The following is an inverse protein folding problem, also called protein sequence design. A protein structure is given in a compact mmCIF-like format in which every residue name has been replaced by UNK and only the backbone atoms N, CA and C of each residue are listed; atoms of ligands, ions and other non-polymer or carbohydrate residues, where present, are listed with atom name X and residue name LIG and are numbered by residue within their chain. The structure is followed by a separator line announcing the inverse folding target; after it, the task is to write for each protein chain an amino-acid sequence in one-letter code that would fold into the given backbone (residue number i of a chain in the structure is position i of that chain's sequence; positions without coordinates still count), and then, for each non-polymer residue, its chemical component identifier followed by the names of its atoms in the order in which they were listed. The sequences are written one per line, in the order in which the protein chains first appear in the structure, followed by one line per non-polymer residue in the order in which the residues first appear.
data_IF_599141273426
#
_entry.id   IF_599141273426
#
_cell.length_a   1.000
_cell.length_b   1.000
_cell.length_c   1.000
_cell.angle_alpha   90.00
_cell.angle_beta   90.00
_cell.angle_gamma   90.00
#
_symmetry.space_group_name_H-M   'P 1'
#
loop_
_entity.id
_entity.type
_entity.pdbx_description
1 polymer ?
#
# COMPACT_ATOMS: atom_id res chain seq x y z
N UNK A 1 3.00 21.24 41.77
CA UNK A 1 2.04 21.55 42.00
C UNK A 1 1.33 22.25 43.32
N UNK A 2 1.19 23.64 42.62
CA UNK A 2 0.39 24.65 43.37
C UNK A 2 -0.46 24.29 44.32
N UNK A 3 -1.72 24.26 43.96
CA UNK A 3 -2.98 23.79 44.54
C UNK A 3 -2.74 22.65 45.48
N UNK A 4 -1.95 21.04 44.94
CA UNK A 4 -2.36 19.90 45.51
C UNK A 4 -1.42 19.86 46.60
N UNK A 5 0.00 20.86 46.86
CA UNK A 5 1.05 21.56 48.12
C UNK A 5 -0.02 21.59 49.04
N UNK A 6 -0.69 22.84 48.57
CA UNK A 6 -1.61 23.48 49.76
C UNK A 6 -2.86 22.95 50.30
N UNK A 7 -3.52 21.93 49.97
CA UNK A 7 -4.41 20.66 49.83
C UNK A 7 -4.55 19.60 49.26
N UNK A 8 -4.20 17.99 49.99
CA UNK A 8 -4.49 17.32 48.77
C UNK A 8 -5.77 16.65 48.51
N UNK A 9 -6.94 17.54 49.22
CA UNK A 9 -8.10 17.49 48.92
C UNK A 9 -8.54 18.13 47.52
N UNK A 10 -7.23 19.04 47.12
CA UNK A 10 -7.75 19.64 45.63
C UNK A 10 -7.48 18.31 44.87
N UNK A 11 -6.67 17.54 44.59
CA UNK A 11 -7.19 16.51 43.93
C UNK A 11 -8.17 15.97 43.06
N UNK A 12 -9.41 16.09 44.07
CA UNK A 12 -10.48 15.56 43.57
C UNK A 12 -11.19 16.66 42.65
N UNK A 13 -10.87 17.60 42.81
CA UNK A 13 -11.56 18.58 41.58
C UNK A 13 -10.99 18.48 40.22
N UNK A 14 -9.81 18.26 40.08
CA UNK A 14 -9.06 18.20 38.85
C UNK A 14 -9.30 16.45 37.89
N UNK A 15 -9.67 15.41 39.00
CA UNK A 15 -10.11 13.93 38.88
C UNK A 15 -11.52 14.51 38.39
N UNK A 16 -12.30 14.74 39.28
CA UNK A 16 -13.72 14.98 38.63
C UNK A 16 -13.53 15.74 37.41
N UNK A 17 -13.08 16.84 37.16
CA UNK A 17 -12.67 17.78 35.98
C UNK A 17 -12.49 17.25 34.79
N UNK A 18 -11.26 16.07 35.00
CA UNK A 18 -10.79 15.36 33.89
C UNK A 18 -11.76 14.26 33.53
N UNK A 19 -12.65 13.59 34.40
CA UNK A 19 -13.39 12.58 33.89
C UNK A 19 -14.18 13.40 32.85
N UNK A 20 -15.10 14.36 34.02
CA UNK A 20 -16.17 15.00 33.03
C UNK A 20 -15.65 15.52 31.46
N UNK A 21 -15.05 15.82 31.44
CA UNK A 21 -14.33 17.07 30.42
C UNK A 21 -13.82 15.77 29.24
N UNK A 22 -12.69 15.59 29.85
CA UNK A 22 -11.92 14.57 28.99
C UNK A 22 -12.49 12.89 28.16
N UNK A 23 -13.14 12.40 29.22
CA UNK A 23 -13.91 11.21 28.74
C UNK A 23 -14.91 11.43 28.88
N UNK A 24 -16.25 12.36 29.40
CA UNK A 24 -17.17 12.19 28.82
C UNK A 24 -17.73 13.74 27.64
N UNK A 25 -17.12 14.78 27.74
CA UNK A 25 -17.53 15.96 26.73
C UNK A 25 -16.79 15.67 25.22
N UNK A 26 -15.44 15.26 25.41
CA UNK A 26 -14.56 15.20 24.21
C UNK A 26 -14.74 13.93 23.34
N UNK A 27 -15.25 12.77 24.13
CA UNK A 27 -15.44 11.97 23.30
C UNK A 27 -17.19 11.61 22.76
N UNK A 28 -17.80 12.43 23.93
CA UNK A 28 -19.19 12.55 23.10
C UNK A 28 -19.24 13.61 21.69
N UNK A 29 -18.73 14.64 21.56
CA UNK A 29 -18.38 15.67 20.67
C UNK A 29 -17.38 15.03 19.65
N UNK A 30 -16.96 13.58 19.54
CA UNK A 30 -16.12 13.05 18.60
C UNK A 30 -16.87 12.28 17.76
N UNK A 31 -17.90 11.44 18.55
CA UNK A 31 -18.97 10.80 18.02
C UNK A 31 -19.86 11.02 17.54
N UNK A 32 -20.45 12.14 17.82
CA UNK A 32 -21.66 13.47 16.88
C UNK A 32 -20.80 13.55 15.75
N UNK A 33 -19.46 13.98 15.53
CA UNK A 33 -19.03 14.43 14.70
C UNK A 33 -18.60 12.88 13.71
N UNK A 34 -18.41 12.44 14.07
CA UNK A 34 -18.02 11.32 13.05
C UNK A 34 -19.40 10.42 12.96
N UNK A 35 -20.44 10.11 13.56
CA UNK A 35 -22.02 10.46 13.14
C UNK A 35 -22.51 10.87 12.04
N UNK A 36 -21.94 11.87 12.15
CA UNK A 36 -22.54 12.95 11.30
C UNK A 36 -21.71 13.40 10.46
N UNK A 37 -20.79 12.80 9.83
CA UNK A 37 -19.57 13.11 9.01
C UNK A 37 -20.04 11.37 7.92
N UNK A 38 -20.64 10.36 8.72
CA UNK A 38 -20.71 9.07 8.20
C UNK A 38 -22.16 9.44 7.36
N UNK A 39 -22.76 9.98 7.83
CA UNK A 39 -24.47 10.13 7.09
C UNK A 39 -23.87 11.23 5.98
N UNK A 40 -23.02 12.17 6.07
CA UNK A 40 -22.91 12.62 5.06
C UNK A 40 -22.06 12.36 3.67
N UNK A 41 -21.18 11.04 4.24
CA UNK A 41 -20.46 10.32 3.33
C UNK A 41 -21.73 9.60 2.77
N UNK A 42 -22.35 8.83 3.16
CA UNK A 42 -23.60 7.73 2.90
C UNK A 42 -24.75 8.21 2.01
N UNK A 43 -24.87 9.42 2.04
CA UNK A 43 -25.87 10.60 1.40
C UNK A 43 -25.04 10.76 0.18
N UNK A 44 -23.70 11.03 -0.34
CA UNK A 44 -22.62 11.72 -1.20
C UNK A 44 -22.38 10.28 -1.97
N UNK A 45 -21.97 9.22 -1.80
CA UNK A 45 -22.13 8.10 -1.92
C UNK A 45 -23.30 7.65 -2.75
N UNK A 46 -24.55 7.53 -1.97
CA UNK A 46 -26.10 7.30 -2.90
C UNK A 46 -26.01 8.33 -4.09
N UNK A 47 -25.83 9.69 -3.76
CA UNK A 47 -26.17 10.54 -5.01
C UNK A 47 -25.02 10.14 -6.34
N UNK A 48 -24.25 9.67 -5.78
CA UNK A 48 -22.60 9.46 -7.01
C UNK A 48 -23.71 7.62 -7.41
N UNK A 49 -23.98 7.26 -6.57
CA UNK A 49 -24.20 6.13 -7.59
C UNK A 49 -25.75 6.33 -8.12
N UNK A 50 -26.66 7.15 -7.49
CA UNK A 50 -28.13 7.61 -8.49
C UNK A 50 -27.48 8.42 -9.88
N UNK A 51 -26.39 9.26 -9.68
CA UNK A 51 -26.27 9.99 -11.10
C UNK A 51 -25.42 8.52 -11.86
N UNK A 52 -25.07 7.88 -11.71
CA UNK A 52 -24.03 6.62 -12.44
C UNK A 52 -25.11 6.18 -13.40
N UNK A 53 -26.26 5.46 -12.13
CA UNK A 53 -27.47 4.68 -12.87
C UNK A 53 -28.18 5.80 -13.98
N UNK A 54 -28.49 6.81 -13.53
CA UNK A 54 -28.77 7.82 -14.16
C UNK A 54 -28.47 7.60 -15.76
N UNK A 55 -27.27 8.13 -15.54
CA UNK A 55 -26.40 8.48 -17.12
C UNK A 55 -26.10 7.04 -18.00
N UNK A 56 -26.63 5.98 -16.67
CA UNK A 56 -26.57 4.29 -17.94
C UNK A 56 -28.01 4.03 -18.38
N UNK A 57 -28.95 4.88 -18.06
CA UNK A 57 -30.26 4.71 -18.02
C UNK A 57 -30.53 5.83 -19.65
N UNK A 58 -29.96 7.04 -19.58
CA UNK A 58 -29.66 7.78 -20.48
C UNK A 58 -28.71 6.96 -21.76
N UNK A 59 -28.00 6.48 -21.60
CA UNK A 59 -26.81 5.90 -22.33
C UNK A 59 -27.88 4.92 -22.80
N UNK A 60 -28.29 4.05 -22.77
CA UNK A 60 -29.23 3.23 -22.93
C UNK A 60 -30.40 3.44 -23.84
N UNK A 61 -31.04 4.12 -23.60
CA UNK A 61 -31.82 4.57 -24.16
C UNK A 61 -31.54 5.00 -26.07
N UNK A 62 -30.71 6.28 -25.55
CA UNK A 62 -29.94 6.61 -26.76
C UNK A 62 -29.11 5.76 -27.68
N UNK A 63 -28.61 4.27 -26.68
CA UNK A 63 -27.90 3.08 -27.98
C UNK A 63 -29.07 2.60 -28.55
N UNK A 64 -30.33 2.23 -27.82
CA UNK A 64 -31.25 1.41 -28.44
C UNK A 64 -32.34 1.86 -29.49
N UNK A 65 -32.05 1.26 -30.66
CA UNK A 65 -33.06 1.65 -32.00
C UNK A 65 -34.57 1.90 -32.04
N UNK A 66 -34.92 2.59 -32.56
CA UNK A 66 -36.39 2.92 -32.09
C UNK A 66 -37.03 1.59 -33.14
N UNK A 67 -36.28 0.58 -34.26
CA UNK A 67 -36.98 -0.49 -34.61
C UNK A 67 -36.51 -1.66 -33.79
N UNK A 68 -35.50 -1.27 -32.71
CA UNK A 68 -35.57 -2.92 -31.92
C UNK A 68 -35.10 -2.28 -30.14
N UNK A 69 -36.34 -1.84 -29.81
CA UNK A 69 -36.58 -1.89 -28.33
C UNK A 69 -35.37 -2.78 -27.60
N UNK A 70 -35.47 -3.93 -27.54
CA UNK A 70 -35.56 -5.21 -26.60
C UNK A 70 -34.05 -4.91 -26.26
N UNK A 71 -32.65 -4.44 -26.31
CA UNK A 71 -31.57 -4.26 -26.06
C UNK A 71 -30.50 -3.56 -27.05
N UNK A 72 -29.26 -3.76 -26.33
CA UNK A 72 -28.31 -3.46 -26.94
C UNK A 72 -27.35 -4.22 -27.48
N UNK A 73 -27.09 -4.40 -28.93
CA UNK A 73 -26.51 -5.38 -29.75
C UNK A 73 -24.87 -4.84 -29.59
N UNK A 74 -24.52 -6.19 -30.04
CA UNK A 74 -22.93 -5.84 -29.76
C UNK A 74 -22.06 -4.68 -31.53
N UNK A 75 -22.93 -4.63 -32.35
CA UNK A 75 -22.64 -3.45 -32.78
C UNK A 75 -22.57 -2.16 -32.25
N UNK A 76 -23.53 -1.67 -31.70
CA UNK A 76 -23.70 -0.55 -30.68
C UNK A 76 -23.09 -0.23 -29.81
N UNK A 77 -23.12 -1.34 -28.78
CA UNK A 77 -22.00 -1.43 -28.34
C UNK A 77 -20.35 -1.18 -28.76
N UNK A 78 -19.80 -1.52 -29.43
CA UNK A 78 -18.91 -1.59 -29.97
C UNK A 78 -18.39 -0.62 -30.54
N UNK A 79 -19.70 0.58 -31.29
CA UNK A 79 -19.86 2.04 -31.23
C UNK A 79 -19.62 2.59 -30.12
N UNK A 80 -20.24 2.38 -29.06
CA UNK A 80 -20.03 3.35 -28.00
C UNK A 80 -18.73 2.99 -27.38
N UNK A 81 -18.05 1.73 -27.57
CA UNK A 81 -16.71 1.69 -26.80
C UNK A 81 -15.30 2.32 -27.46
N UNK A 82 -15.86 2.79 -29.00
CA UNK A 82 -14.89 3.57 -29.90
C UNK A 82 -14.66 4.40 -29.39
N UNK A 83 -15.48 5.49 -28.75
CA UNK A 83 -15.28 6.13 -28.23
C UNK A 83 -14.87 6.66 -26.55
N UNK A 84 -15.78 5.95 -26.02
CA UNK A 84 -15.36 5.63 -24.55
C UNK A 84 -14.49 5.58 -23.94
N UNK A 85 -13.68 4.00 -24.83
CA UNK A 85 -12.06 3.77 -24.49
C UNK A 85 -11.70 3.76 -25.97
N UNK A 86 -10.91 4.48 -26.53
CA UNK A 86 -10.85 4.11 -27.80
C UNK A 86 -9.18 3.34 -27.95
N UNK A 87 -8.41 3.22 -26.73
CA UNK A 87 -7.42 2.63 -26.67
C UNK A 87 -7.44 0.86 -26.55
N UNK A 88 -8.79 0.83 -26.11
CA UNK A 88 -9.07 -0.62 -26.22
C UNK A 88 -9.22 -1.88 -27.20
N UNK A 89 -8.91 -3.07 -26.98
CA UNK A 89 -8.75 -3.88 -28.37
C UNK A 89 -10.02 -4.39 -28.54
N UNK A 90 -10.17 -4.57 -30.18
CA UNK A 90 -11.76 -5.17 -30.87
C UNK A 90 -11.94 -6.34 -29.38
N UNK A 91 -11.04 -7.55 -29.54
CA UNK A 91 -11.57 -8.53 -28.58
C UNK A 91 -11.58 -7.92 -27.19
N UNK A 92 -11.40 -7.20 -26.71
CA UNK A 92 -11.37 -6.96 -25.20
C UNK A 92 -12.75 -6.04 -24.97
N UNK A 93 -13.21 -5.47 -25.71
CA UNK A 93 -14.64 -5.01 -26.27
C UNK A 93 -15.78 -6.24 -26.26
N UNK A 94 -15.06 -7.33 -27.12
CA UNK A 94 -16.02 -8.77 -27.67
C UNK A 94 -16.13 -8.92 -25.60
N UNK A 95 -14.86 -9.31 -24.81
CA UNK A 95 -15.18 -9.65 -23.59
C UNK A 95 -15.96 -8.85 -22.91
N UNK A 96 -16.03 -7.75 -22.50
CA UNK A 96 -17.05 -7.26 -22.37
C UNK A 96 -18.00 -7.17 -22.50
N UNK A 97 -18.14 -7.07 -23.78
CA UNK A 97 -19.37 -7.33 -23.89
C UNK A 97 -20.26 -8.72 -23.10
N UNK A 98 -19.59 -9.59 -23.85
CA UNK A 98 -19.87 -10.85 -23.11
C UNK A 98 -19.68 -10.83 -21.38
N UNK A 99 -18.86 -10.35 -20.82
CA UNK A 99 -19.54 -10.50 -19.30
C UNK A 99 -20.39 -9.41 -19.03
N UNK A 100 -20.85 -8.55 -19.77
CA UNK A 100 -22.39 -8.11 -19.32
C UNK A 100 -23.13 -9.04 -19.13
N UNK A 101 -22.99 -9.26 -20.34
CA UNK A 101 -24.88 -10.40 -20.78
C UNK A 101 -24.27 -11.68 -19.80
N UNK A 102 -25.33 -11.51 -18.62
CA UNK A 102 -25.81 -12.53 -17.48
C UNK A 102 -27.02 -13.43 -18.31
N UNK A 103 -27.75 -12.85 -19.10
CA UNK A 103 -28.68 -13.60 -19.39
C UNK A 103 -28.83 -14.82 -20.39
N UNK A 104 -27.68 -14.39 -21.29
CA UNK A 104 -26.72 -15.53 -22.49
C UNK A 104 -27.77 -14.88 -23.65
N UNK A 105 -28.26 -13.62 -24.30
CA UNK A 105 -29.18 -13.17 -24.95
C UNK A 105 -28.18 -13.05 -25.87
N UNK A 106 -28.47 -12.59 -27.64
CA UNK A 106 -28.13 -11.86 -28.36
C UNK A 106 -27.73 -10.44 -28.29
N UNK A 107 -28.63 -9.99 -27.14
CA UNK A 107 -29.10 -8.34 -26.81
C UNK A 107 -28.42 -8.21 -25.35
N UNK A 108 -27.65 -7.09 -24.86
CA UNK A 108 -28.06 -7.02 -23.48
C UNK A 108 -29.20 -5.91 -23.53
N UNK A 109 -29.42 -6.48 -22.26
CA UNK A 109 -30.72 -5.80 -21.25
C UNK A 109 -30.58 -4.99 -20.65
N UNK A 110 -30.89 -3.56 -20.03
CA UNK A 110 -31.07 -2.59 -19.37
C UNK A 110 -30.36 -3.23 -17.83
N UNK A 111 -30.82 -4.14 -17.37
CA UNK A 111 -30.36 -4.87 -16.03
C UNK A 111 -28.89 -5.37 -16.34
N UNK A 112 -28.35 -5.80 -17.43
CA UNK A 112 -27.27 -6.48 -17.90
C UNK A 112 -26.38 -5.61 -17.94
N UNK A 113 -26.57 -3.61 -18.53
CA UNK A 113 -26.35 -2.83 -18.67
C UNK A 113 -25.65 -1.83 -17.25
N UNK A 114 -26.77 -1.75 -16.08
CA UNK A 114 -26.48 -1.17 -14.75
C UNK A 114 -24.90 -1.78 -14.13
N UNK A 115 -24.61 -3.18 -14.54
CA UNK A 115 -22.89 -3.72 -14.47
C UNK A 115 -21.79 -2.95 -15.38
N UNK A 116 -22.48 -2.24 -16.11
CA UNK A 116 -21.28 -1.15 -17.37
C UNK A 116 -20.44 -0.59 -16.42
N UNK A 117 -20.04 0.11 -15.16
CA UNK A 117 -19.07 0.86 -14.72
C UNK A 117 -18.41 -0.39 -13.99
N UNK A 118 -18.62 -1.23 -13.43
CA UNK A 118 -18.29 -2.43 -12.80
C UNK A 118 -17.11 -3.47 -13.91
N UNK A 119 -18.11 -3.91 -14.67
CA UNK A 119 -17.36 -4.43 -16.16
C UNK A 119 -16.12 -3.84 -16.73
N UNK A 120 -16.31 -2.59 -17.29
CA UNK A 120 -16.09 -1.79 -17.86
C UNK A 120 -14.08 -1.64 -17.32
N UNK A 121 -14.38 -1.30 -15.67
CA UNK A 121 -12.95 -1.19 -15.02
C UNK A 121 -12.26 -2.50 -15.13
N UNK A 122 -12.14 -3.34 -15.42
CA UNK A 122 -11.95 -4.66 -15.26
C UNK A 122 -10.84 -5.17 -16.61
N UNK A 123 -9.55 -5.54 -16.71
CA UNK A 123 -8.52 -5.86 -17.32
C UNK A 123 -8.37 -7.16 -17.90
N UNK A 124 -8.61 -7.43 -19.21
CA UNK A 124 -8.64 -8.78 -19.80
C UNK A 124 -6.91 -9.03 -19.87
N UNK A 125 -6.67 -10.25 -18.97
CA UNK A 125 -5.28 -11.26 -19.59
C UNK A 125 -6.01 -12.07 -19.95
N UNK A 126 -5.03 -12.69 -20.86
CA UNK A 126 -4.83 -14.27 -21.54
C UNK A 126 -3.77 -14.50 -20.64
N UNK A 127 -4.71 -15.95 -19.85
CA UNK A 127 -4.19 -17.57 -19.38
C UNK A 127 -3.54 -18.04 -20.35
N UNK A 128 -2.18 -17.88 -20.45
CA UNK A 128 -1.08 -18.52 -21.18
C UNK A 128 -1.12 -19.63 -20.61
N UNK A 129 -0.98 -21.45 -21.28
CA UNK A 129 -1.15 -21.95 -20.61
C UNK A 129 0.74 -22.76 -20.94
N UNK A 130 1.25 -21.97 -21.08
CA UNK A 130 2.75 -22.23 -21.16
C UNK A 130 3.10 -21.47 -19.67
N UNK A 131 3.15 -22.51 -18.74
CA UNK A 131 2.79 -21.68 -16.72
C UNK A 131 4.66 -21.38 -16.70
N UNK A 132 5.56 -21.65 -17.36
CA UNK A 132 6.85 -21.03 -17.37
C UNK A 132 7.70 -20.59 -18.27
N UNK A 133 8.55 -19.71 -17.66
CA UNK A 133 9.37 -18.56 -18.61
C UNK A 133 10.59 -19.90 -19.19
N UNK A 134 11.19 -21.13 -19.37
CA UNK A 134 12.01 -21.65 -19.39
C UNK A 134 11.38 -22.95 -20.62
N UNK A 135 10.33 -23.10 -20.67
CA UNK A 135 9.96 -24.13 -21.85
C UNK A 135 10.29 -24.05 -23.64
N UNK A 136 10.72 -22.92 -23.21
CA UNK A 136 11.54 -22.30 -24.95
C UNK A 136 12.99 -22.74 -24.75
N UNK A 137 13.67 -23.20 -23.82
CA UNK A 137 15.39 -23.74 -23.77
C UNK A 137 15.23 -24.55 -23.92
N UNK A 138 16.63 -25.23 -24.58
CA UNK A 138 17.77 -26.33 -24.33
C UNK A 138 17.56 -26.92 -23.33
N UNK A 139 17.55 -28.51 -23.84
CA UNK A 139 17.20 -29.68 -22.63
C UNK A 139 17.96 -29.70 -20.94
N UNK A 140 19.71 -29.18 -21.32
CA UNK A 140 20.01 -29.20 -20.22
C UNK A 140 19.56 -27.79 -19.71
N UNK A 141 19.57 -26.47 -19.97
CA UNK A 141 18.97 -25.70 -19.04
C UNK A 141 17.76 -25.90 -18.56
N UNK A 142 16.87 -26.42 -19.39
CA UNK A 142 15.65 -26.40 -18.94
C UNK A 142 15.25 -27.45 -17.40
N UNK A 143 16.16 -28.31 -17.42
CA UNK A 143 16.70 -29.27 -16.44
C UNK A 143 17.08 -28.32 -15.42
N UNK A 144 18.18 -27.53 -15.46
CA UNK A 144 18.70 -26.64 -14.37
C UNK A 144 17.20 -25.72 -13.95
N UNK A 145 16.68 -25.29 -14.40
CA UNK A 145 15.45 -24.47 -14.48
C UNK A 145 14.17 -25.45 -13.72
N UNK A 146 14.38 -25.60 -14.09
CA UNK A 146 13.13 -26.94 -13.25
C UNK A 146 13.74 -27.11 -11.90
N UNK A 147 14.88 -27.54 -12.08
CA UNK A 147 15.41 -27.91 -10.37
C UNK A 147 15.41 -26.90 -9.56
N UNK A 148 15.77 -25.43 -9.78
CA UNK A 148 15.63 -24.21 -9.39
C UNK A 148 14.10 -23.79 -9.27
N UNK A 149 13.42 -24.27 -9.97
CA UNK A 149 11.33 -23.58 -9.87
C UNK A 149 11.12 -24.87 -8.24
N UNK A 150 11.50 -26.02 -8.69
CA UNK A 150 11.42 -26.85 -7.63
C UNK A 150 11.76 -26.57 -6.07
N UNK A 151 13.01 -26.37 -6.20
CA UNK A 151 13.46 -25.58 -4.63
C UNK A 151 12.83 -24.55 -4.13
N UNK A 152 12.49 -23.28 -5.70
CA UNK A 152 11.97 -22.19 -4.61
C UNK A 152 10.76 -22.20 -4.03
N UNK A 153 10.03 -23.41 -4.82
CA UNK A 153 8.70 -23.56 -4.62
C UNK A 153 8.42 -24.67 -3.09
N UNK A 154 9.45 -24.98 -3.30
CA UNK A 154 9.34 -25.83 -1.45
C UNK A 154 9.27 -25.38 -0.53
N UNK A 155 8.38 -25.95 0.26
CA UNK A 155 8.38 -25.18 2.27
C UNK A 155 9.57 -25.10 2.64
N UNK A 156 10.55 -26.26 2.43
CA UNK A 156 11.44 -26.22 3.30
C UNK A 156 12.69 -24.83 2.65
N UNK A 157 12.46 -24.25 1.92
CA UNK A 157 13.34 -23.35 1.16
C UNK A 157 12.48 -22.02 1.91
N UNK A 158 11.20 -22.09 2.05
CA UNK A 158 10.48 -20.92 2.21
C UNK A 158 10.88 -21.09 3.83
N UNK A 159 10.49 -21.73 4.86
CA UNK A 159 11.08 -21.97 5.75
C UNK A 159 12.90 -21.74 6.11
N UNK A 160 13.60 -22.35 5.48
CA UNK A 160 14.92 -22.25 5.75
C UNK A 160 15.19 -20.31 6.00
N UNK A 161 14.43 -19.59 4.90
CA UNK A 161 14.73 -18.16 4.53
C UNK A 161 14.18 -17.45 5.98
N UNK A 162 13.14 -17.66 6.50
CA UNK A 162 12.47 -17.83 7.44
C UNK A 162 13.26 -17.71 9.23
N UNK A 163 14.08 -18.90 8.85
CA UNK A 163 15.32 -19.11 9.83
C UNK A 163 15.89 -18.12 9.75
N UNK A 164 16.75 -17.79 8.80
CA UNK A 164 17.93 -16.91 8.10
C UNK A 164 17.39 -15.59 8.83
N UNK A 165 16.14 -15.12 7.99
CA UNK A 165 15.55 -13.46 8.89
C UNK A 165 15.59 -13.42 10.32
N UNK A 166 14.83 -14.96 11.30
CA UNK A 166 15.30 -14.93 12.92
C UNK A 166 16.64 -14.90 13.53
N UNK A 167 17.71 -15.97 12.39
CA UNK A 167 19.06 -15.71 13.34
C UNK A 167 19.58 -14.23 13.28
N UNK A 168 19.02 -13.56 11.95
CA UNK A 168 19.98 -12.12 11.68
C UNK A 168 19.12 -11.09 12.68
N UNK A 169 17.24 -11.27 12.81
CA UNK A 169 16.68 -10.67 14.19
C UNK A 169 17.65 -10.69 15.11
N UNK A 170 17.68 -11.56 15.75
CA UNK A 170 18.37 -12.16 17.56
C UNK A 170 20.54 -11.32 17.20
N UNK A 171 20.99 -11.75 15.82
CA UNK A 171 22.01 -11.35 15.82
C UNK A 171 22.03 -9.66 15.85
N UNK A 172 21.41 -9.05 15.13
CA UNK A 172 21.26 -7.17 15.32
C UNK A 172 20.74 -7.15 16.61
N UNK A 173 19.83 -7.71 17.22
CA UNK A 173 19.84 -7.41 18.93
C UNK A 173 21.07 -7.75 19.65
N UNK A 174 21.87 -8.91 19.83
CA UNK A 174 23.22 -9.05 20.91
C UNK A 174 24.23 -8.02 19.90
N UNK A 175 24.23 -7.89 18.96
CA UNK A 175 24.90 -6.61 18.57
C UNK A 175 24.55 -5.53 18.74
N UNK A 176 23.23 -4.64 18.90
CA UNK A 176 22.60 -3.70 19.43
C UNK A 176 23.41 -3.58 21.26
N UNK A 177 22.95 -4.98 21.68
CA UNK A 177 23.01 -4.63 23.25
C UNK A 177 24.98 -4.65 23.28
N UNK A 178 25.75 -5.35 22.51
CA UNK A 178 27.17 -5.30 22.97
C UNK A 178 27.67 -3.65 22.44
N UNK A 179 27.42 -3.09 21.86
CA UNK A 179 27.65 -1.50 21.08
C UNK A 179 27.19 -0.68 22.71
N UNK A 180 26.26 -1.03 23.36
CA UNK A 180 25.50 -0.33 24.43
C UNK A 180 26.72 -0.06 25.96
N UNK A 181 27.67 -1.61 25.69
CA UNK A 181 28.31 -1.92 26.59
C UNK A 181 29.80 -0.88 26.64
N UNK A 182 30.12 -0.48 25.76
CA UNK A 182 31.49 0.54 25.20
C UNK A 182 32.30 0.37 24.08
N UNK A 183 31.63 -0.54 22.76
CA UNK A 183 32.57 -0.35 21.55
C UNK A 183 32.54 0.75 20.46
N UNK A 184 33.10 1.37 20.56
CA UNK A 184 32.87 2.49 19.65
C UNK A 184 32.41 2.19 18.07
N UNK A 185 32.01 2.48 17.26
CA UNK A 185 31.79 2.70 16.73
C UNK A 185 32.81 2.61 15.43
N UNK A 186 33.08 1.46 14.77
CA UNK A 186 34.16 1.22 13.62
C UNK A 186 33.67 1.95 12.66
N UNK A 187 34.04 2.88 11.88
CA UNK A 187 33.08 2.92 10.68
C UNK A 187 32.86 1.77 9.57
N UNK A 188 33.56 0.53 10.07
CA UNK A 188 33.68 -0.34 8.79
C UNK A 188 31.85 -1.08 9.18
N UNK A 189 31.54 -1.30 7.78
CA UNK A 189 30.34 -2.69 7.86
C UNK A 189 30.76 -4.18 8.53
N UNK A 190 29.77 -4.28 9.31
CA UNK A 190 29.92 -5.47 10.27
C UNK A 190 30.41 -6.77 8.86
N UNK A 191 31.12 -7.75 9.06
CA UNK A 191 30.79 -8.90 8.15
C UNK A 191 29.56 -9.73 8.42
N UNK A 192 28.91 -9.62 9.25
CA UNK A 192 27.63 -10.23 9.49
C UNK A 192 26.53 -9.36 8.93
N UNK A 193 26.72 -8.41 8.38
CA UNK A 193 25.72 -7.80 7.80
C UNK A 193 25.56 -8.00 5.97
N UNK A 194 27.21 -8.47 5.87
CA UNK A 194 27.60 -8.79 3.89
C UNK A 194 27.09 -9.96 3.74
N UNK A 195 27.32 -10.87 5.00
CA UNK A 195 26.93 -12.45 5.27
C UNK A 195 25.13 -12.50 4.84
N UNK A 196 24.54 -11.61 5.46
CA UNK A 196 23.17 -12.30 5.32
C UNK A 196 22.66 -11.35 4.13
N UNK A 197 23.16 -9.88 3.70
CA UNK A 197 23.03 -9.44 2.80
C UNK A 197 23.16 -10.17 1.24
N UNK A 198 24.38 -10.68 1.37
CA UNK A 198 24.86 -11.77 0.05
C UNK A 198 23.50 -12.53 0.48
N UNK A 199 23.50 -13.43 1.78
CA UNK A 199 22.65 -14.98 1.26
C UNK A 199 21.13 -13.92 0.88
N UNK A 200 20.61 -12.67 1.44
CA UNK A 200 19.16 -12.11 0.82
C UNK A 200 19.16 -12.02 -0.64
N UNK A 201 20.49 -11.76 -1.32
CA UNK A 201 20.85 -11.44 -2.58
C UNK A 201 20.60 -13.07 -3.92
N UNK A 202 21.47 -14.32 -3.06
CA UNK A 202 21.11 -15.44 -3.39
C UNK A 202 19.75 -15.89 -3.62
N UNK A 203 18.81 -15.11 -2.71
CA UNK A 203 17.22 -16.07 -2.65
C UNK A 203 16.80 -14.93 -3.67
N UNK A 204 16.44 -14.13 -3.90
CA UNK A 204 16.06 -13.27 -4.43
C UNK A 204 16.66 -13.61 -6.28
N UNK A 205 17.78 -13.37 -6.48
CA UNK A 205 18.10 -14.29 -7.78
C UNK A 205 17.85 -15.75 -8.01
N UNK A 206 17.79 -16.72 -7.14
CA UNK A 206 17.22 -17.74 -7.40
C UNK A 206 15.76 -17.70 -7.61
N UNK A 207 15.10 -16.78 -6.96
CA UNK A 207 13.47 -16.46 -7.14
C UNK A 207 13.00 -15.93 -8.10
N UNK A 208 13.61 -15.01 -8.73
CA UNK A 208 13.64 -14.20 -10.07
C UNK A 208 14.08 -15.11 -10.96
N UNK A 209 14.99 -16.50 -11.65
CA UNK A 209 15.34 -17.75 -11.73
C UNK A 209 14.00 -18.38 -12.33
N UNK A 210 13.58 -19.36 -11.12
CA UNK A 210 12.95 -20.02 -11.06
C UNK A 210 11.40 -19.28 -11.17
N UNK A 211 10.81 -18.15 -10.92
CA UNK A 211 9.56 -18.05 -11.25
C UNK A 211 9.57 -17.34 -12.76
N UNK A 212 10.44 -16.54 -12.89
CA UNK A 212 10.47 -16.01 -13.62
C UNK A 212 10.06 -14.32 -13.53
N UNK A 213 10.86 -13.12 -14.07
CA UNK A 213 10.57 -11.80 -13.67
C UNK A 213 8.90 -11.52 -13.92
N UNK A 214 8.64 -11.53 -14.86
CA UNK A 214 6.55 -11.55 -14.53
C UNK A 214 6.34 -11.79 -13.65
N UNK A 215 6.21 -13.49 -13.53
CA UNK A 215 5.96 -13.67 -12.12
C UNK A 215 6.04 -13.06 -10.74
N UNK A 216 7.12 -12.87 -10.48
CA UNK A 216 8.27 -12.63 -9.31
C UNK A 216 7.42 -11.48 -9.17
N UNK A 217 7.62 -10.52 -9.71
CA UNK A 217 7.07 -8.97 -9.87
C UNK A 217 5.54 -8.59 -9.70
N UNK A 218 4.73 -9.61 -10.05
CA UNK A 218 3.44 -9.88 -9.70
C UNK A 218 2.77 -9.87 -8.31
N UNK A 219 3.57 -10.42 -6.96
CA UNK A 219 3.33 -10.69 -5.96
C UNK A 219 4.25 -9.37 -5.23
N UNK A 220 3.58 -8.86 -4.81
CA UNK A 220 3.43 -7.54 -3.63
C UNK A 220 4.72 -7.83 -2.46
N UNK A 221 4.49 -8.76 -2.35
CA UNK A 221 5.66 -9.69 -1.07
C UNK A 221 7.10 -9.88 -2.06
N UNK A 222 7.32 -9.99 -3.00
CA UNK A 222 8.24 -10.41 -3.79
C UNK A 222 9.03 -9.11 -4.27
N UNK A 223 8.46 -8.29 -4.26
CA UNK A 223 8.82 -7.02 -5.00
C UNK A 223 8.94 -6.30 -3.46
N UNK A 224 8.54 -6.27 -2.75
CA UNK A 224 8.88 -5.70 -1.51
C UNK A 224 10.37 -6.22 -1.41
N UNK A 225 10.55 -7.89 -1.38
CA UNK A 225 11.98 -8.10 -0.97
C UNK A 225 13.16 -7.96 -1.81
N UNK A 226 12.44 -7.93 -2.80
CA UNK A 226 13.71 -7.19 -4.32
C UNK A 226 13.92 -5.83 -3.57
N UNK A 227 13.34 -4.97 -3.64
CA UNK A 227 12.85 -3.23 -2.93
C UNK A 227 14.13 -3.49 -2.10
N UNK A 228 13.78 -3.99 -0.96
CA UNK A 228 14.63 -3.98 -0.03
C UNK A 228 16.37 -4.30 -0.05
N UNK A 229 16.09 -5.35 -0.39
CA UNK A 229 17.46 -6.01 -1.10
C UNK A 229 18.37 -5.39 -2.48
N UNK A 230 17.79 -4.68 -3.19
CA UNK A 230 18.31 -3.65 -3.83
C UNK A 230 18.72 -2.59 -3.45
N UNK A 231 17.92 -1.25 -2.31
CA UNK A 231 18.92 -0.62 -1.56
C UNK A 231 19.83 -1.17 -0.76
N UNK A 232 19.64 -2.48 0.08
CA UNK A 232 20.80 -2.58 0.50
C UNK A 232 21.97 -2.96 -0.19
N UNK A 233 21.94 -3.20 -1.26
CA UNK A 233 23.28 -3.38 -1.95
C UNK A 233 23.69 -1.80 -2.82
N UNK A 234 22.49 -0.72 -2.70
CA UNK A 234 22.73 0.21 -3.55
C UNK A 234 23.63 0.87 -2.21
N UNK A 235 22.92 0.84 -1.15
CA UNK A 235 23.69 1.50 0.21
C UNK A 235 25.43 0.58 0.43
N UNK A 236 25.63 -0.48 0.12
CA UNK A 236 27.04 -0.85 0.48
C UNK A 236 27.54 -0.22 -0.69
N UNK A 237 27.11 -0.33 -1.97
CA UNK A 237 27.84 0.22 -2.98
C UNK A 237 28.77 1.67 -2.62
N UNK A 238 27.64 2.39 -2.51
CA UNK A 238 27.60 3.63 -2.19
C UNK A 238 28.81 3.84 -1.02
N UNK A 239 28.58 3.55 -0.15
CA UNK A 239 29.71 3.19 0.81
C UNK A 239 31.39 2.92 0.30
N UNK A 240 31.43 1.90 -0.60
CA UNK A 240 32.10 1.20 -1.33
C UNK A 240 33.37 2.81 -2.25
N UNK A 241 32.58 3.67 -2.72
CA UNK A 241 32.56 4.92 -2.74
C UNK A 241 32.92 5.66 -2.07
N UNK A 242 32.93 5.55 -0.78
CA UNK A 242 32.92 6.87 0.16
C UNK A 242 31.49 7.88 -0.17
N UNK A 243 30.39 7.41 -0.32
CA UNK A 243 29.73 8.38 -0.50
C UNK A 243 28.71 8.83 1.18
N UNK A 244 29.46 9.43 2.01
CA UNK A 244 28.98 9.62 3.33
C UNK A 244 27.98 9.68 3.57
N UNK A 245 26.68 10.61 2.79
CA UNK A 245 24.97 10.61 2.89
C UNK A 245 24.37 9.32 2.49
N UNK A 246 24.91 8.60 2.30
CA UNK A 246 24.59 6.98 1.74
C UNK A 246 24.32 6.13 2.94
N UNK A 247 25.01 6.18 3.85
CA UNK A 247 25.43 5.34 5.27
C UNK A 247 24.35 5.35 6.24
N UNK A 248 23.19 6.27 6.01
CA UNK A 248 21.88 6.28 6.21
C UNK A 248 20.80 4.71 5.88
N UNK A 249 21.40 4.39 4.64
CA UNK A 249 20.89 2.92 3.63
C UNK A 249 21.60 1.61 4.48
N UNK A 250 22.75 1.87 5.17
CA UNK A 250 23.29 1.04 5.95
C UNK A 250 22.76 0.64 7.48
N UNK A 251 21.91 2.03 7.76
CA UNK A 251 21.61 2.16 9.15
C UNK A 251 20.23 1.75 9.25
N UNK A 252 19.50 1.49 8.13
CA UNK A 252 18.00 0.87 7.87
C UNK A 252 18.31 -0.44 7.49
N UNK A 253 19.07 -1.49 7.93
CA UNK A 253 19.36 -3.00 8.07
C UNK A 253 17.90 -3.85 8.84
N UNK A 254 17.41 -3.00 9.56
CA UNK A 254 16.04 -3.71 10.15
C UNK A 254 15.26 -3.41 9.87
N UNK A 255 14.62 -2.54 8.37
CA UNK A 255 13.86 -3.06 7.78
C UNK A 255 13.44 -4.20 6.69
N UNK A 256 15.22 -4.54 6.74
CA UNK A 256 14.85 -6.26 6.26
C UNK A 256 14.18 -7.13 7.21
N UNK A 257 14.23 -6.94 8.68
CA UNK A 257 13.35 -7.66 9.27
C UNK A 257 12.12 -7.87 8.97
N UNK A 258 11.68 -6.45 8.64
CA UNK A 258 9.58 -6.69 8.24
C UNK A 258 9.34 -8.00 7.53
N UNK A 259 10.46 -8.70 6.66
CA UNK A 259 9.91 -9.88 6.02
C UNK A 259 9.64 -10.75 7.13
N UNK A 260 10.00 -10.54 8.61
CA UNK A 260 9.44 -11.66 9.16
C UNK A 260 7.42 -11.22 10.08
N UNK A 261 7.03 -10.04 9.42
CA UNK A 261 5.72 -10.03 9.13
C UNK A 261 4.63 -11.01 8.54
N UNK A 262 5.33 -11.06 7.16
CA UNK A 262 4.66 -12.06 6.19
C UNK A 262 4.78 -13.57 6.34
N UNK A 263 5.29 -13.92 8.13
CA UNK A 263 5.15 -15.32 8.65
C UNK A 263 3.38 -15.41 9.06
N UNK A 264 2.60 -14.36 9.49
CA UNK A 264 1.69 -14.43 10.21
C UNK A 264 0.44 -13.98 9.49
N UNK A 265 -0.28 -14.66 8.90
CA UNK A 265 -2.09 -13.88 8.12
C UNK A 265 -1.99 -12.79 8.50
N UNK A 266 -2.18 -12.57 9.71
CA UNK A 266 -3.06 -11.22 10.64
C UNK A 266 -1.87 -10.12 10.38
N UNK A 267 -0.82 -10.34 9.98
CA UNK A 267 -0.20 -9.03 9.65
C UNK A 267 0.04 -8.93 8.29
N UNK A 268 -0.21 -9.73 7.31
CA UNK A 268 -0.34 -10.03 5.65
C UNK A 268 -1.73 -9.30 5.78
N UNK A 269 -2.69 -9.46 6.04
CA UNK A 269 -4.32 -9.05 6.20
C UNK A 269 -4.23 -7.41 6.70
N UNK A 270 -3.18 -6.91 7.94
CA UNK A 270 -3.30 -5.48 7.89
C UNK A 270 -2.59 -4.66 6.89
N UNK A 271 -1.46 -4.96 6.48
CA UNK A 271 -0.53 -4.63 5.70
C UNK A 271 -1.14 -4.71 4.05
N UNK A 272 -1.77 -5.59 3.53
CA UNK A 272 -2.62 -5.39 2.53
C UNK A 272 -3.54 -4.44 1.92
N UNK A 273 -4.67 -4.58 3.42
CA UNK A 273 -5.44 -3.33 3.40
C UNK A 273 -5.00 -1.89 4.22
N UNK A 274 -3.76 -1.55 4.31
CA UNK A 274 -3.20 -0.23 3.95
C UNK A 274 -3.12 0.10 3.17
N UNK A 275 -2.17 -0.90 2.26
CA UNK A 275 -1.93 0.02 0.81
C UNK A 275 -2.90 -0.26 0.11
N UNK A 276 -4.45 -1.07 0.42
CA UNK A 276 -5.39 -0.14 -0.19
C UNK A 276 -5.97 0.87 -0.38
N UNK A 277 -6.48 0.72 1.57
CA UNK A 277 -6.65 2.18 2.13
C UNK A 277 -5.72 3.42 1.92
N UNK A 278 -4.53 3.63 1.54
CA UNK A 278 -2.94 4.79 1.33
C UNK A 278 -4.00 5.55 0.08
N UNK A 279 -4.22 5.50 -0.69
CA UNK A 279 -4.59 6.52 -1.32
C UNK A 279 -6.06 7.39 -1.42
N UNK A 280 -6.53 6.83 -0.46
CA UNK A 280 -7.89 7.42 0.79
C UNK A 280 -7.33 8.21 1.67
N UNK A 281 -6.48 7.25 2.54
CA UNK A 281 -5.68 8.34 3.21
C UNK A 281 -4.82 9.09 3.48
N UNK A 282 -4.07 9.31 1.63
CA UNK A 282 -3.52 10.44 0.90
C UNK A 282 -4.37 11.48 0.96
N UNK A 283 -5.21 11.22 0.17
CA UNK A 283 -6.70 12.28 -0.03
C UNK A 283 -6.50 13.12 1.40
N UNK A 284 -6.89 12.85 2.44
CA UNK A 284 -7.32 13.26 3.87
C UNK A 284 -6.19 13.84 3.82
N UNK A 285 -4.76 13.49 3.65
CA UNK A 285 -3.87 13.98 4.99
C UNK A 285 -3.32 15.05 3.71
N UNK A 286 -3.59 15.08 2.61
CA UNK A 286 -3.96 16.61 1.56
C UNK A 286 -4.77 17.69 2.39
N UNK A 287 -6.29 17.36 2.43
CA UNK A 287 -6.70 18.10 3.16
C UNK A 287 -6.35 18.77 4.58
N UNK A 288 -5.87 18.14 5.54
CA UNK A 288 -5.32 18.39 6.57
C UNK A 288 -3.61 19.20 6.19
N UNK A 289 -2.92 18.90 5.16
CA UNK A 289 -1.94 19.98 5.09
C UNK A 289 -2.67 21.21 4.82
N UNK A 290 -3.92 21.78 3.83
CA UNK A 290 -4.49 23.10 3.37
C UNK A 290 -4.30 23.50 4.67
N UNK A 291 -5.02 22.87 5.89
CA UNK A 291 -5.60 23.74 7.54
C UNK A 291 -4.44 24.11 7.83
N UNK A 292 -3.49 23.17 7.78
CA UNK A 292 -1.86 23.61 8.55
C UNK A 292 -1.23 24.98 7.82
N UNK A 293 -1.08 24.50 6.33
CA UNK A 293 -0.67 25.73 5.88
C UNK A 293 -1.65 27.41 5.94
N UNK A 294 -2.72 27.19 5.91
CA UNK A 294 -3.70 28.42 5.99
C UNK A 294 -3.55 28.75 7.85
N UNK A 295 -3.17 28.23 8.62
CA UNK A 295 -2.43 28.45 9.68
C UNK A 295 -1.43 28.80 10.15
N UNK A 296 -0.35 28.70 9.49
CA UNK A 296 1.02 28.98 9.15
C UNK A 296 1.21 30.09 8.60
N UNK A 297 0.58 30.46 7.69
CA UNK A 297 0.10 31.88 6.70
C UNK A 297 -0.13 33.01 8.28
N UNK A 298 -0.70 32.75 9.05
CA UNK A 298 -1.40 33.18 9.85
C UNK A 298 -0.62 33.58 11.16
N UNK A 299 0.31 32.17 11.42
CA UNK A 299 0.94 32.78 12.26
C UNK A 299 2.36 32.84 12.16
N UNK A 300 3.12 33.47 10.35
CA UNK A 300 4.28 33.75 10.03
C UNK A 300 3.61 35.31 10.17
N UNK A 301 2.66 35.69 9.99
CA UNK A 301 2.19 37.47 9.91
C UNK A 301 1.74 37.47 10.71
N UNK A 302 1.72 36.94 12.13
CA UNK A 302 1.16 37.61 13.43
C UNK A 302 2.96 37.60 14.13
N UNK A 303 3.62 36.20 14.01
CA UNK A 303 4.12 35.87 14.80
C UNK A 303 5.62 35.80 14.30
N UNK A 304 6.29 36.91 13.47
CA UNK A 304 7.78 36.61 12.67
C UNK A 304 8.33 37.15 13.75
N UNK A 305 8.50 38.34 14.44
CA UNK A 305 9.31 38.65 15.14
C UNK A 305 9.26 38.54 16.80
N UNK A 306 8.80 37.91 17.26
CA UNK A 306 8.34 37.83 18.60
C UNK A 306 9.07 37.15 19.51
N UNK A 307 9.68 35.88 19.00
CA UNK A 307 10.81 35.07 19.64
C UNK A 307 12.11 34.96 19.67
N UNK A 308 12.56 36.08 19.89
CA UNK A 308 14.12 35.90 20.10
C UNK A 308 14.84 35.09 21.05
N UNK A 309 16.06 34.93 20.45
CA UNK A 309 17.11 33.73 22.09
C UNK A 309 17.40 34.87 23.45
N UNK A 310 16.98 34.04 24.20
CA UNK A 310 16.64 34.70 25.41
C UNK A 310 15.51 35.52 25.75
N UNK A 311 14.54 35.70 25.23
CA UNK A 311 13.70 36.52 25.35
C UNK A 311 12.70 35.84 26.08
N UNK A 312 11.47 36.69 26.35
CA UNK A 312 10.18 36.24 27.31
C UNK A 312 10.76 35.90 28.99
N UNK A 313 11.76 36.33 29.32
CA UNK A 313 12.08 35.82 30.75
C UNK A 313 11.22 37.30 31.56
N UNK A 314 10.30 37.37 32.13
CA UNK A 314 9.57 37.90 33.19
C UNK A 314 9.25 37.94 34.53
N UNK A 315 10.97 37.61 34.59
CA UNK A 315 11.59 37.73 36.07
C UNK A 315 12.19 39.33 35.94
N UNK A 316 11.43 40.71 36.27
CA UNK A 316 11.93 41.86 36.60
C UNK A 316 11.13 42.09 38.26
#
# INVERSE_FOLDING_TARGET
MPAYAKNRWSCVFFIVYLSIELYFIMNLLLAVVFDTFNDVEKMKFKSLLLHKRSAIDHAFQLLVSRQRPMGVSLKQFDGLMRFYRPRMSARERFLTFKALNTSGAPMLSLQDFYKFYEVIGLKWKTRRSREHWFDDLPHTAFLIFKGIYLLVKSKAFQYAMYVVVAVNAVWILVETFTLESGYSWSKFVPLSYIIFLTIYGIEVLLKITGLGPMAYFSSGWNLFDFSVTAFAFLGLIALVFNMEPFYFIVVLRPFQLLRLFKIKQRYRNVLDTMFELFPRMASLGLTLIIFYYSFAIVGMEFFADVVYPNCCNLYV
#
